data_IF_909520268096
#
_entry.id   IF_909520268096
#
_cell.length_a   1.000
_cell.length_b   1.000
_cell.length_c   1.000
_cell.angle_alpha   90.00
_cell.angle_beta   90.00
_cell.angle_gamma   90.00
#
_symmetry.space_group_name_H-M   'P 1'
#
loop_
_entity.id
_entity.type
_entity.pdbx_description
1 polymer ?
#
# COMPACT_ATOMS: atom_id res chain seq x y z
N UNK A 1 1.57 -5.88 4.18
CA UNK A 1 2.36 -4.72 3.51
C UNK A 1 3.79 -5.21 3.07
N UNK A 2 4.31 -4.90 2.14
CA UNK A 2 5.91 -5.45 1.88
C UNK A 2 6.77 -4.75 3.12
N UNK A 3 7.64 -5.38 3.97
CA UNK A 3 8.23 -4.44 4.53
C UNK A 3 8.83 -2.92 4.14
N UNK A 4 9.63 -2.30 4.64
CA UNK A 4 10.86 -1.39 4.14
C UNK A 4 11.84 -1.88 3.65
N UNK A 5 12.58 -2.80 4.30
CA UNK A 5 13.87 -3.54 3.83
C UNK A 5 12.97 -4.30 2.59
N UNK A 6 12.11 -5.07 2.51
CA UNK A 6 11.89 -5.74 1.03
C UNK A 6 11.46 -5.01 -0.13
N UNK A 7 10.62 -3.51 0.11
CA UNK A 7 10.48 -2.54 -0.60
C UNK A 7 12.32 -1.86 -1.49
N UNK A 8 12.77 -1.75 -0.61
CA UNK A 8 14.45 -1.69 -0.44
C UNK A 8 15.18 -2.48 -1.46
N UNK A 9 15.06 -3.71 -1.35
CA UNK A 9 15.19 -4.67 -1.97
C UNK A 9 14.81 -4.91 -3.72
N UNK A 10 13.54 -4.47 -3.40
CA UNK A 10 12.53 -4.60 -4.81
C UNK A 10 13.10 -3.12 -5.74
N UNK A 11 13.31 -2.12 -5.00
CA UNK A 11 14.11 -0.97 -5.73
C UNK A 11 15.76 -1.13 -6.39
N UNK A 12 16.39 -2.28 -5.76
CA UNK A 12 17.67 -2.75 -5.68
C UNK A 12 17.55 -3.43 -7.10
N UNK A 13 16.23 -3.73 -7.20
CA UNK A 13 16.46 -4.86 -8.38
C UNK A 13 15.99 -4.08 -9.43
N UNK A 14 14.84 -3.74 -9.18
CA UNK A 14 14.49 -2.25 -10.88
C UNK A 14 15.86 -2.03 -10.87
N UNK A 15 16.60 -1.05 -10.25
CA UNK A 15 17.43 -0.47 -10.21
C UNK A 15 18.50 -1.17 -11.49
N UNK A 16 19.06 -2.76 -11.30
CA UNK A 16 19.78 -3.76 -11.38
C UNK A 16 18.78 -3.97 -12.97
N UNK A 17 17.75 -4.60 -13.25
CA UNK A 17 17.25 -4.42 -14.28
C UNK A 17 17.23 -3.75 -15.42
N UNK A 18 17.16 -2.08 -15.38
CA UNK A 18 17.30 -1.00 -15.74
C UNK A 18 18.88 -0.69 -16.20
N UNK A 19 19.65 -1.25 -15.45
CA UNK A 19 21.17 -1.12 -16.18
C UNK A 19 21.57 -2.25 -17.09
N UNK A 20 20.76 -3.58 -16.81
CA UNK A 20 20.83 -4.44 -17.80
C UNK A 20 20.21 -3.96 -19.48
N UNK A 21 18.91 -3.64 -19.17
CA UNK A 21 18.60 -3.09 -20.32
C UNK A 21 19.01 -1.92 -20.97
N UNK A 22 19.81 -1.17 -20.27
CA UNK A 22 20.51 0.35 -20.98
C UNK A 22 21.81 -0.55 -21.60
N UNK A 23 22.10 -1.72 -21.36
CA UNK A 23 23.52 -2.57 -21.84
C UNK A 23 23.09 -3.11 -23.45
N UNK A 24 24.08 -2.27 -24.20
CA UNK A 24 23.94 -2.73 -25.95
C UNK A 24 23.32 -3.97 -26.50
N UNK A 25 23.87 -5.22 -25.44
CA UNK A 25 24.16 -6.83 -25.93
C UNK A 25 22.88 -7.53 -26.28
N UNK A 26 21.54 -6.90 -25.80
CA UNK A 26 20.46 -7.40 -25.49
C UNK A 26 19.52 -7.43 -26.34
N UNK A 27 18.94 -8.57 -27.27
CA UNK A 27 18.21 -8.36 -28.27
C UNK A 27 16.86 -7.25 -28.30
N UNK A 28 15.79 -7.32 -28.75
CA UNK A 28 14.72 -6.42 -28.85
C UNK A 28 13.53 -7.38 -27.62
N UNK A 29 13.54 -8.60 -27.89
CA UNK A 29 12.10 -9.41 -27.11
C UNK A 29 12.92 -9.09 -25.66
N UNK A 30 14.33 -9.72 -25.45
CA UNK A 30 15.02 -9.79 -23.80
C UNK A 30 14.93 -8.69 -23.35
N UNK A 31 14.79 -7.06 -24.08
CA UNK A 31 14.21 -5.65 -23.46
C UNK A 31 13.21 -5.63 -23.10
N UNK A 32 12.18 -6.19 -23.48
CA UNK A 32 10.76 -6.25 -23.35
C UNK A 32 10.41 -7.11 -22.59
N UNK A 33 10.95 -8.34 -22.12
CA UNK A 33 10.55 -9.37 -21.41
C UNK A 33 10.96 -8.71 -19.55
N UNK A 34 11.95 -7.65 -19.76
CA UNK A 34 12.70 -7.26 -18.81
C UNK A 34 11.98 -5.89 -18.58
N UNK A 35 11.55 -4.95 -19.42
CA UNK A 35 10.76 -4.00 -19.22
C UNK A 35 8.91 -4.62 -18.07
N UNK A 36 8.75 -5.33 -19.01
CA UNK A 36 7.51 -5.91 -18.14
C UNK A 36 8.15 -6.63 -16.57
N UNK A 37 9.09 -7.63 -16.56
CA UNK A 37 9.59 -7.30 -15.13
C UNK A 37 9.93 -6.26 -14.16
N UNK A 38 9.75 -4.93 -14.74
CA UNK A 38 10.17 -3.86 -13.81
C UNK A 38 8.60 -3.65 -13.75
N UNK A 39 7.63 -3.63 -14.49
CA UNK A 39 6.59 -3.16 -14.24
C UNK A 39 5.72 -3.95 -13.85
N UNK A 40 5.92 -5.24 -13.31
CA UNK A 40 5.17 -6.35 -12.38
C UNK A 40 6.13 -6.02 -10.83
N UNK A 41 7.24 -5.74 -11.04
CA UNK A 41 7.78 -5.02 -9.41
C UNK A 41 7.50 -3.88 -9.11
N UNK A 42 6.89 -2.87 -10.04
CA UNK A 42 6.19 -1.42 -9.99
C UNK A 42 4.98 -1.99 -9.13
N UNK A 43 4.34 -2.73 -10.12
CA UNK A 43 2.85 -2.49 -9.39
C UNK A 43 2.57 -3.59 -8.22
N UNK A 44 3.58 -4.29 -7.53
CA UNK A 44 4.02 -4.81 -6.37
C UNK A 44 3.86 -3.89 -5.32
N UNK A 45 5.18 -2.64 -5.52
CA UNK A 45 5.97 -1.84 -4.48
C UNK A 45 4.33 -0.75 -4.81
N UNK A 46 3.39 -0.44 -5.75
CA UNK A 46 2.70 0.89 -5.75
C UNK A 46 1.14 0.45 -5.55
N UNK A 47 0.81 -0.82 -6.34
CA UNK A 47 -0.50 -1.59 -6.08
C UNK A 47 -0.65 -1.79 -4.32
N UNK A 48 0.77 -2.10 -3.91
CA UNK A 48 0.38 -1.78 -2.21
C UNK A 48 -0.14 -1.17 -1.49
N UNK A 49 0.58 0.53 -1.86
CA UNK A 49 0.24 1.77 -1.80
C UNK A 49 -0.68 2.41 -2.40
N UNK A 50 -1.50 2.43 -3.02
CA UNK A 50 -2.82 2.56 -4.10
C UNK A 50 -3.86 1.57 -3.36
N UNK A 51 -3.66 0.54 -2.98
CA UNK A 51 -4.49 -0.35 -1.95
C UNK A 51 -4.91 0.68 -0.54
N UNK A 52 -3.50 0.78 -0.11
CA UNK A 52 -3.30 1.44 1.65
C UNK A 52 -3.98 3.37 1.42
N UNK A 53 -3.59 3.58 0.23
CA UNK A 53 -4.71 5.07 0.60
C UNK A 53 -5.99 4.56 0.08
N UNK A 54 -6.41 3.66 -0.96
CA UNK A 54 -7.73 3.71 -0.44
C UNK A 54 -8.23 2.97 0.36
N UNK A 55 -8.18 2.38 1.13
CA UNK A 55 -8.14 1.96 2.81
C UNK A 55 -8.62 2.94 3.85
N UNK A 56 -7.29 3.49 3.91
CA UNK A 56 -7.20 4.80 4.59
C UNK A 56 -7.84 5.86 4.28
N UNK A 57 -8.24 6.29 3.33
CA UNK A 57 -9.57 7.23 2.63
C UNK A 57 -11.09 7.01 2.92
N UNK A 58 -11.39 5.65 2.72
CA UNK A 58 -12.50 4.75 3.27
C UNK A 58 -12.98 4.99 4.83
N UNK A 59 -11.48 4.56 5.48
CA UNK A 59 -11.77 5.10 6.95
C UNK A 59 -11.73 6.56 7.17
N UNK A 60 -11.19 7.20 6.89
CA UNK A 60 -11.69 8.56 6.84
C UNK A 60 -13.01 9.57 6.25
N UNK A 61 -13.27 8.86 5.41
CA UNK A 61 -14.65 8.76 4.79
C UNK A 61 -15.91 8.53 5.73
N UNK A 62 -15.21 7.22 6.83
CA UNK A 62 -16.63 6.79 7.65
C UNK A 62 -17.19 5.73 6.81
N UNK A 63 -16.47 4.78 5.84
CA UNK A 63 -17.37 3.86 5.19
C UNK A 63 -17.02 2.43 6.15
N UNK A 64 -16.59 2.45 7.33
CA UNK A 64 -16.67 1.35 8.14
C UNK A 64 -17.46 2.12 9.90
N UNK A 65 -17.97 3.04 9.90
CA UNK A 65 -19.44 3.54 10.72
C UNK A 65 -20.05 2.74 11.29
N UNK A 66 -20.75 1.91 10.23
CA UNK A 66 -21.75 1.09 10.65
C UNK A 66 -21.34 -0.70 10.85
N UNK A 67 -20.26 -0.68 11.41
CA UNK A 67 -19.58 -2.11 12.13
C UNK A 67 -19.82 -1.52 13.30
N UNK A 68 -19.91 -3.22 13.74
CA UNK A 68 -19.65 -3.22 15.19
C UNK A 68 -18.54 -2.84 15.98
N UNK A 69 -18.20 -2.25 17.08
CA UNK A 69 -16.95 -1.85 17.67
C UNK A 69 -15.61 -3.02 17.38
N UNK A 70 -16.20 -4.25 17.88
CA UNK A 70 -15.17 -5.17 17.03
C UNK A 70 -14.54 -5.42 16.33
N UNK A 71 -15.15 -5.17 15.17
CA UNK A 71 -14.85 -4.89 13.56
C UNK A 71 -14.17 -4.14 13.13
N UNK A 72 -14.93 -2.89 13.82
CA UNK A 72 -14.10 -1.71 13.72
C UNK A 72 -12.68 -1.43 13.64
N UNK A 73 -12.68 -1.93 15.23
CA UNK A 73 -11.34 -1.94 15.89
C UNK A 73 -10.32 -2.64 14.89
N UNK A 74 -11.08 -3.82 14.66
CA UNK A 74 -9.80 -4.89 13.55
C UNK A 74 -9.51 -3.73 12.55
N UNK A 75 -10.55 -3.24 11.73
CA UNK A 75 -9.71 -2.89 10.48
C UNK A 75 -9.14 -1.80 10.87
N UNK A 76 -9.78 -1.02 11.55
CA UNK A 76 -8.32 0.38 12.28
C UNK A 76 -7.28 -0.53 12.25
N UNK A 77 -7.17 -1.10 12.90
CA UNK A 77 -5.97 -1.91 13.89
C UNK A 77 -5.44 -2.37 12.54
N UNK A 78 -5.81 -3.37 11.25
CA UNK A 78 -5.19 -3.39 9.80
C UNK A 78 -4.45 -2.23 9.41
N UNK A 79 -5.59 -1.13 9.04
CA UNK A 79 -5.18 -0.07 8.28
C UNK A 79 -3.96 0.88 8.91
N UNK A 80 -3.41 0.44 10.45
CA UNK A 80 -2.88 1.21 11.05
C UNK A 80 -1.27 0.59 10.87
N UNK A 81 -1.32 -0.88 11.42
CA UNK A 81 -0.51 -1.83 10.69
C UNK A 81 0.38 -1.54 9.26
N UNK A 82 -0.99 -1.49 8.85
CA UNK A 82 -0.44 -1.87 6.99
C UNK A 82 0.33 -0.03 6.77
N UNK A 83 -0.31 1.29 7.36
CA UNK A 83 0.17 2.49 6.77
C UNK A 83 1.21 2.86 7.84
N UNK A 84 1.73 2.13 8.47
CA UNK A 84 2.68 2.51 9.78
C UNK A 84 2.36 3.74 10.24
N UNK A 85 1.44 4.50 10.17
CA UNK A 85 0.62 6.19 10.42
C UNK A 85 0.02 6.23 11.51
N UNK A 86 -0.06 5.90 12.86
CA UNK A 86 -1.15 6.19 13.85
C UNK A 86 -1.40 7.07 13.82
N UNK A 87 -0.92 8.29 13.25
CA UNK A 87 -1.78 9.49 13.83
C UNK A 87 -3.30 9.56 12.63
N UNK A 88 -2.71 9.63 11.55
CA UNK A 88 -3.89 9.55 10.60
C UNK A 88 -4.97 8.60 10.69
N UNK A 89 -5.07 7.70 11.88
CA UNK A 89 -6.36 6.84 11.95
C UNK A 89 -6.98 7.50 13.47
N UNK A 90 -6.07 8.26 14.11
CA UNK A 90 -6.69 8.85 15.36
C UNK A 90 -8.46 9.26 15.46
N UNK A 91 -8.47 10.36 13.96
CA UNK A 91 -9.38 11.21 13.81
C UNK A 91 -10.61 10.64 13.22
N UNK A 92 -10.87 9.68 12.57
CA UNK A 92 -11.42 8.84 12.06
C UNK A 92 -12.43 7.86 13.47
N UNK A 93 -11.39 7.24 14.41
CA UNK A 93 -11.72 6.31 15.40
C UNK A 93 -12.53 7.60 16.68
N UNK A 94 -12.11 8.84 16.76
CA UNK A 94 -12.99 10.11 17.44
C UNK A 94 -14.35 10.23 16.98
N UNK A 95 -14.86 10.19 15.73
CA UNK A 95 -15.96 10.20 14.90
C UNK A 95 -16.71 9.28 15.13
N UNK A 96 -16.07 7.86 14.88
CA UNK A 96 -16.48 6.47 14.92
C UNK A 96 -17.34 6.62 16.90
N UNK A 97 -16.94 6.96 17.88
CA UNK A 97 -17.53 7.40 19.20
C UNK A 97 -18.01 8.16 19.27
N UNK A 98 -17.93 9.47 18.86
CA UNK A 98 -18.79 10.56 18.99
C UNK A 98 -20.26 9.74 18.07
N UNK A 99 -20.39 9.01 16.67
CA UNK A 99 -21.21 9.35 16.58
C UNK A 99 -21.98 7.99 17.36
N UNK A 100 -21.63 6.62 17.88
CA UNK A 100 -22.11 5.68 18.67
C UNK A 100 -22.34 6.43 20.01
N UNK A 101 -21.86 7.21 20.24
CA UNK A 101 -22.33 8.14 21.73
C UNK A 101 -24.05 9.40 21.37
N UNK A 102 -23.93 9.39 20.59
CA UNK A 102 -25.10 10.38 20.17
C UNK A 102 -26.45 9.23 19.66
N UNK A 103 -26.22 8.19 19.27
CA UNK A 103 -27.10 7.01 18.86
C UNK A 103 -27.54 6.38 19.81
#
# INVERSE_FOLDING_TARGET
MLSGVEKLRLAKEIRQLRKQIKGTSLKGVEKLSIAKQIKQIRSQIVGSVAKLSSRLEELINGKFDHFEPMKFITIVREISEESGEFESVKQPVVNYVEKRLTA
#
